data_IF_422193105274
#
_entry.id   IF_422193105274
#
_cell.length_a   1.000
_cell.length_b   1.000
_cell.length_c   1.000
_cell.angle_alpha   90.00
_cell.angle_beta   90.00
_cell.angle_gamma   90.00
#
_symmetry.space_group_name_H-M   'P 1'
#
loop_
_entity.id
_entity.type
_entity.pdbx_description
1 polymer ?
#
# COMPACT_ATOMS: atom_id res chain seq x y z
N UNK A 1 -21.98 -4.65 17.56
CA UNK A 1 -20.23 -5.08 17.22
C UNK A 1 -20.00 -4.61 15.37
N UNK A 2 -19.26 -3.61 15.44
CA UNK A 2 -19.40 -3.06 13.72
C UNK A 2 -17.67 -4.01 13.35
N UNK A 3 -18.25 -4.54 12.71
CA UNK A 3 -17.00 -5.71 11.80
C UNK A 3 -16.36 -4.36 11.10
N UNK A 4 -15.29 -4.00 12.02
CA UNK A 4 -14.06 -3.30 10.82
C UNK A 4 -14.17 -4.09 9.81
N UNK A 5 -14.25 -3.37 8.46
CA UNK A 5 -13.68 -4.18 7.33
C UNK A 5 -11.58 -4.52 7.40
N UNK A 6 -11.40 -5.28 6.83
CA UNK A 6 -10.07 -5.95 6.76
C UNK A 6 -9.21 -5.04 6.58
N UNK A 7 -9.91 -4.17 5.58
CA UNK A 7 -8.28 -3.24 5.35
C UNK A 7 -8.06 -2.39 6.86
N UNK A 8 -9.40 -1.51 7.25
CA UNK A 8 -9.18 -0.54 8.35
C UNK A 8 -9.09 -1.47 9.62
N UNK A 9 -9.15 -2.39 9.57
CA UNK A 9 -8.79 -3.13 10.86
C UNK A 9 -7.06 -3.21 10.91
N UNK A 10 -6.36 -3.50 9.66
CA UNK A 10 -5.02 -3.63 9.83
C UNK A 10 -4.26 -2.44 10.10
N UNK A 11 -5.09 -1.05 9.41
CA UNK A 11 -4.24 -0.10 9.81
C UNK A 11 -4.61 0.00 10.90
N UNK A 12 -5.57 -0.42 11.44
CA UNK A 12 -5.97 0.47 13.20
C UNK A 12 -4.73 -0.66 14.03
N UNK A 13 -4.58 -1.91 13.37
CA UNK A 13 -3.81 -3.01 14.35
C UNK A 13 -2.11 -2.44 14.37
N UNK A 14 -1.71 -1.99 13.20
CA UNK A 14 -0.37 -1.20 13.11
C UNK A 14 -0.21 0.23 13.84
N UNK A 15 -1.46 0.76 13.98
CA UNK A 15 -1.40 2.13 14.58
C UNK A 15 -1.04 1.46 16.64
N UNK A 16 -2.10 0.24 16.32
CA UNK A 16 -1.89 -0.14 17.97
C UNK A 16 -0.76 -0.55 18.12
N UNK A 17 0.11 -0.94 17.79
CA UNK A 17 1.45 -1.50 17.58
C UNK A 17 2.29 -0.31 18.06
N UNK A 18 2.09 1.05 18.15
CA UNK A 18 3.06 2.08 17.87
C UNK A 18 4.00 2.60 16.62
N UNK A 19 3.46 1.61 15.63
CA UNK A 19 3.83 2.20 14.30
C UNK A 19 3.13 3.12 13.47
N UNK A 20 3.17 4.44 12.80
CA UNK A 20 2.75 4.76 11.53
C UNK A 20 2.07 3.68 10.42
N UNK A 21 1.22 3.54 10.40
CA UNK A 21 0.30 2.38 8.93
C UNK A 21 0.64 3.37 8.09
N UNK A 22 1.39 2.83 6.97
CA UNK A 22 1.53 3.61 5.61
C UNK A 22 0.38 2.39 4.97
N UNK A 23 -0.17 3.11 3.84
CA UNK A 23 -1.03 3.09 2.46
C UNK A 23 0.12 3.43 1.24
N UNK A 24 0.96 2.56 0.93
CA UNK A 24 1.57 2.85 -0.46
C UNK A 24 0.55 2.55 -1.72
N UNK A 25 0.99 3.32 -2.47
CA UNK A 25 0.20 3.15 -3.62
C UNK A 25 1.03 2.80 -4.55
N UNK A 26 1.25 1.44 -5.57
CA UNK A 26 0.67 1.14 -7.07
C UNK A 26 0.48 1.74 -7.44
N UNK A 27 0.87 2.82 -8.34
CA UNK A 27 0.60 4.26 -9.47
C UNK A 27 1.44 3.64 -10.04
N UNK A 28 1.12 3.05 -11.54
CA UNK A 28 2.35 2.75 -12.83
C UNK A 28 2.32 4.11 -13.66
N UNK A 29 1.29 5.00 -13.54
CA UNK A 29 1.62 6.00 -14.76
C UNK A 29 1.02 7.27 -13.60
N UNK A 30 1.32 8.31 -14.15
CA UNK A 30 0.42 9.58 -14.30
C UNK A 30 0.17 10.74 -15.10
N UNK A 31 -1.08 11.67 -15.76
CA UNK A 31 -1.14 12.59 -16.40
C UNK A 31 0.00 13.34 -16.42
N UNK A 32 0.75 13.79 -15.03
CA UNK A 32 1.64 15.08 -15.13
C UNK A 32 3.02 14.32 -15.73
N UNK A 33 3.43 13.03 -15.02
CA UNK A 33 4.70 12.56 -14.52
C UNK A 33 5.19 11.40 -15.63
N UNK A 34 4.30 11.09 -16.30
CA UNK A 34 4.15 9.33 -17.21
C UNK A 34 4.69 8.54 -16.17
N UNK A 35 5.44 7.77 -16.61
CA UNK A 35 5.75 6.16 -16.19
C UNK A 35 6.94 6.51 -14.27
N UNK A 36 5.61 6.45 -13.28
CA UNK A 36 6.29 6.41 -12.17
C UNK A 36 7.09 5.54 -11.78
N UNK A 37 7.04 4.43 -12.14
CA UNK A 37 8.02 3.03 -12.18
C UNK A 37 9.07 3.35 -12.72
N UNK A 38 9.26 3.84 -13.66
CA UNK A 38 10.82 4.03 -14.34
C UNK A 38 10.90 2.74 -15.03
N UNK A 39 10.19 2.34 -15.84
CA UNK A 39 10.29 1.23 -15.93
C UNK A 39 10.32 -0.50 -15.41
N UNK A 40 9.69 -0.53 -13.75
CA UNK A 40 10.32 -1.25 -12.55
C UNK A 40 8.74 -2.01 -13.02
N UNK A 41 8.73 -3.15 -12.54
CA UNK A 41 7.73 -4.03 -12.18
C UNK A 41 6.78 -3.88 -11.04
N UNK A 42 5.32 -3.28 -11.39
CA UNK A 42 4.64 -3.08 -10.28
C UNK A 42 4.45 -4.33 -9.25
N UNK A 43 4.23 -5.76 -9.89
CA UNK A 43 4.36 -6.60 -9.27
C UNK A 43 5.59 -6.94 -8.08
N UNK A 44 6.44 -6.74 -8.55
CA UNK A 44 7.85 -6.99 -7.30
C UNK A 44 8.25 -5.73 -6.45
N UNK A 45 7.58 -4.38 -6.87
CA UNK A 45 6.89 -3.14 -5.92
C UNK A 45 6.02 -3.60 -5.02
N UNK A 46 4.99 -4.61 -5.66
CA UNK A 46 4.40 -4.32 -4.52
C UNK A 46 4.34 -5.64 -3.41
N UNK A 47 5.36 -6.91 -3.71
CA UNK A 47 6.03 -7.82 -2.98
C UNK A 47 6.50 -7.55 -2.07
N UNK A 48 7.87 -6.41 -2.54
CA UNK A 48 8.74 -5.73 -1.67
C UNK A 48 7.86 -4.77 -0.55
N UNK A 49 6.99 -3.61 -1.01
CA UNK A 49 6.37 -3.05 0.00
C UNK A 49 5.63 -4.13 0.83
N UNK A 50 4.91 -5.54 0.78
CA UNK A 50 4.58 -6.10 1.97
C UNK A 50 5.35 -7.03 2.22
N UNK A 51 6.92 -6.92 1.80
CA UNK A 51 7.91 -8.01 2.74
C UNK A 51 8.36 -6.87 3.42
N UNK A 52 8.36 -5.42 3.11
CA UNK A 52 8.95 -4.43 4.27
C UNK A 52 7.93 -3.77 5.21
N UNK A 53 6.15 -4.46 5.45
CA UNK A 53 5.36 -4.68 6.43
C UNK A 53 4.26 -3.72 6.33
N UNK A 54 4.19 -3.29 4.93
CA UNK A 54 3.20 -2.89 4.32
C UNK A 54 1.89 -3.94 4.50
N UNK A 55 0.85 -3.11 5.60
CA UNK A 55 -0.19 -3.92 6.10
C UNK A 55 -1.38 -4.03 5.21
N UNK A 56 -1.36 -2.67 3.85
CA UNK A 56 -2.14 -2.76 3.17
C UNK A 56 -1.83 -1.89 1.75
N UNK A 57 -2.71 -1.86 0.66
CA UNK A 57 -2.08 -1.29 -0.98
C UNK A 57 -3.13 -0.58 -0.61
N UNK A 58 -3.19 0.88 -2.03
CA UNK A 58 -3.69 1.19 -2.56
C UNK A 58 -3.34 0.93 -4.25
N UNK A 59 -3.88 0.29 -5.08
CA UNK A 59 -3.61 -0.06 -6.37
C UNK A 59 -4.60 1.04 -7.42
N UNK A 60 -4.13 1.65 -8.14
CA UNK A 60 -4.21 2.38 -9.45
C UNK A 60 -4.51 1.62 -10.65
N UNK A 61 -5.63 1.45 -11.23
CA UNK A 61 -6.18 0.17 -11.77
C UNK A 61 -6.74 1.08 -13.26
#
# INVERSE_FOLDING_TARGET
MIVEGRFAAAIAGENSRGFAAVIPDIKCRSPKEGDLLRGRDPLEAACKLAACGAAVMSVVT
#
